data_IF_318309269771
#
_entry.id   IF_318309269771
#
_cell.length_a   1.000
_cell.length_b   1.000
_cell.length_c   1.000
_cell.angle_alpha   90.00
_cell.angle_beta   90.00
_cell.angle_gamma   90.00
#
_symmetry.space_group_name_H-M   'P 1'
#
loop_
_entity.id
_entity.type
_entity.pdbx_description
1 polymer ?
#
# COMPACT_ATOMS: atom_id res chain seq x y z
N UNK A 1 22.35 -9.49 10.48
CA UNK A 1 23.04 -8.28 9.78
C UNK A 1 21.89 -7.52 8.26
N UNK A 2 21.60 -6.37 8.86
CA UNK A 2 20.52 -6.02 7.62
C UNK A 2 21.25 -6.01 6.67
N UNK A 3 20.73 -5.82 5.53
CA UNK A 3 20.95 -5.20 4.06
C UNK A 3 20.41 -4.28 3.71
N UNK A 4 21.35 -3.34 3.74
CA UNK A 4 20.89 -1.91 3.53
C UNK A 4 20.43 -1.77 2.12
N UNK A 5 21.03 -2.61 1.10
CA UNK A 5 21.03 -2.10 -0.34
C UNK A 5 19.88 -3.15 -0.78
N UNK A 6 18.56 -3.65 -0.07
CA UNK A 6 17.81 -4.54 -0.66
C UNK A 6 16.48 -3.74 -0.23
N UNK A 7 15.35 -3.61 -0.97
CA UNK A 7 14.06 -3.37 -0.70
C UNK A 7 13.63 -4.22 0.10
N UNK A 8 12.39 -3.50 0.90
CA UNK A 8 11.62 -4.96 1.56
C UNK A 8 10.00 -4.56 1.53
N UNK A 9 9.51 -5.45 1.21
CA UNK A 9 7.97 -4.92 0.75
C UNK A 9 7.57 -5.23 2.11
N UNK A 10 6.34 -4.25 2.20
CA UNK A 10 5.66 -4.13 3.37
C UNK A 10 4.09 -4.27 3.05
N UNK A 11 3.17 -5.30 3.56
CA UNK A 11 1.92 -5.83 3.73
C UNK A 11 1.39 -4.95 5.13
N UNK A 12 0.95 -3.81 5.41
CA UNK A 12 0.88 -2.37 6.46
C UNK A 12 -0.52 -3.00 6.72
N UNK A 13 -1.10 -4.00 6.98
CA UNK A 13 -2.74 -4.24 7.59
C UNK A 13 -2.73 -4.43 8.96
N UNK A 14 -1.99 -4.70 9.17
CA UNK A 14 -2.05 -5.45 10.39
C UNK A 14 -2.09 -6.81 11.22
N UNK A 15 -2.26 -7.44 9.70
CA UNK A 15 -2.50 -9.23 10.25
C UNK A 15 -1.56 -9.75 9.25
N UNK A 16 -0.83 -9.35 8.53
CA UNK A 16 0.45 -10.01 8.13
C UNK A 16 1.48 -9.24 9.05
N UNK A 17 1.87 -8.00 9.32
CA UNK A 17 3.07 -8.11 9.73
C UNK A 17 2.22 -6.73 11.40
N UNK A 18 2.85 -7.40 12.45
CA UNK A 18 2.30 -7.05 13.46
C UNK A 18 2.56 -5.23 13.63
N UNK A 19 1.85 -4.25 14.34
CA UNK A 19 2.54 -2.76 14.44
C UNK A 19 3.76 -2.67 15.08
N UNK A 20 4.42 -3.42 16.27
CA UNK A 20 5.62 -3.85 16.32
C UNK A 20 6.26 -4.44 15.97
N UNK A 21 6.07 -5.16 15.19
CA UNK A 21 7.27 -5.70 13.80
C UNK A 21 7.44 -4.90 12.51
N UNK A 22 6.21 -4.13 12.31
CA UNK A 22 6.69 -2.45 11.23
C UNK A 22 7.55 -1.80 12.10
N UNK A 23 7.81 -1.48 13.44
CA UNK A 23 8.41 -0.29 14.24
C UNK A 23 10.11 -0.83 13.90
N UNK A 24 10.04 -2.32 14.27
CA UNK A 24 11.47 -2.98 14.06
C UNK A 24 11.78 -2.76 12.94
N UNK A 25 11.23 -3.07 11.80
CA UNK A 25 10.83 -2.95 10.20
C UNK A 25 12.09 -1.44 10.42
N UNK A 26 11.19 -0.74 10.05
CA UNK A 26 11.29 0.84 9.90
C UNK A 26 12.70 1.28 10.46
N UNK A 27 13.05 1.20 11.70
CA UNK A 27 14.31 1.18 12.73
C UNK A 27 15.34 0.56 11.74
N UNK A 28 15.14 -0.67 11.24
CA UNK A 28 16.47 -1.65 10.99
C UNK A 28 16.54 -1.06 9.48
N UNK A 29 15.90 -0.53 8.22
CA UNK A 29 15.88 -0.40 7.22
C UNK A 29 15.69 0.85 6.97
N UNK A 30 14.92 1.61 7.42
CA UNK A 30 14.64 3.26 7.05
C UNK A 30 13.67 3.17 5.87
N UNK A 31 12.68 4.47 5.82
CA UNK A 31 11.71 4.52 4.85
C UNK A 31 12.23 4.15 3.65
N UNK A 32 13.93 4.97 3.56
CA UNK A 32 14.14 5.02 1.96
C UNK A 32 14.19 3.33 1.38
N UNK A 33 14.09 2.39 1.85
CA UNK A 33 14.12 0.86 1.59
C UNK A 33 13.14 -0.05 2.18
N UNK A 34 11.93 0.27 2.23
CA UNK A 34 10.64 -0.18 2.61
C UNK A 34 9.62 0.30 1.44
N UNK A 35 9.43 -0.38 0.73
CA UNK A 35 7.96 -0.33 -0.61
C UNK A 35 6.42 -0.56 0.42
N UNK A 36 5.49 -0.26 0.60
CA UNK A 36 4.15 -0.53 0.89
C UNK A 36 3.81 -1.42 -0.55
N UNK A 37 3.04 -2.07 -0.23
CA UNK A 37 2.77 -3.53 -1.08
C UNK A 37 1.23 -3.72 -0.45
N UNK A 38 0.01 -4.02 -1.49
CA UNK A 38 -0.92 -4.24 -0.65
C UNK A 38 -1.12 -5.62 -0.52
N UNK A 39 -0.54 -6.85 -1.64
CA UNK A 39 -0.93 -7.73 -1.70
C UNK A 39 -2.54 -8.18 -2.15
N UNK A 40 -3.21 -7.41 -2.78
CA UNK A 40 -4.44 -7.72 -2.47
C UNK A 40 -5.00 -8.36 -3.48
N UNK A 41 -6.14 -9.32 -3.14
CA UNK A 41 -6.94 -10.68 -3.76
C UNK A 41 -7.49 -9.75 -4.63
N UNK A 42 -8.43 -10.46 -5.25
CA UNK A 42 -9.62 -9.87 -6.30
C UNK A 42 -10.96 -9.07 -5.31
N UNK A 43 -11.09 -9.45 -4.11
CA UNK A 43 -11.66 -9.01 -3.13
C UNK A 43 -11.57 -7.56 -2.54
N UNK A 44 -10.72 -6.98 -2.92
CA UNK A 44 -10.34 -5.58 -2.78
C UNK A 44 -11.20 -4.39 -2.95
N UNK A 45 -11.72 -3.85 -1.76
CA UNK A 45 -12.39 -2.76 -2.22
C UNK A 45 -13.88 -3.21 -2.46
N UNK A 46 -14.21 -4.78 -2.09
CA UNK A 46 -15.79 -5.34 -2.19
C UNK A 46 -15.92 -5.71 -0.47
N UNK A 47 -17.22 -5.96 -0.84
CA UNK A 47 -18.23 -6.45 0.56
C UNK A 47 -17.47 -7.62 1.30
N UNK A 48 -17.72 -7.94 2.54
CA UNK A 48 -17.49 -8.87 3.29
C UNK A 48 -18.25 -10.34 2.48
N UNK A 49 -17.60 -11.12 2.58
CA UNK A 49 -17.86 -12.50 1.52
C UNK A 49 -17.24 -13.91 1.66
N UNK A 50 -17.44 -14.32 0.31
CA UNK A 50 -16.96 -15.95 -0.25
C UNK A 50 -16.73 -15.42 -1.59
N UNK A 51 -14.83 -15.75 -1.73
CA UNK A 51 -14.24 -15.33 -3.00
C UNK A 51 -13.40 -16.22 -3.27
N UNK A 52 -12.84 -16.37 -4.29
CA UNK A 52 -11.86 -17.49 -5.12
C UNK A 52 -10.31 -16.65 -4.94
N UNK A 53 -9.42 -17.15 -4.61
CA UNK A 53 -7.81 -17.10 -4.83
C UNK A 53 -7.56 -18.08 -5.65
N UNK A 54 -7.11 -18.18 -7.23
CA UNK A 54 -6.76 -19.35 -7.65
C UNK A 54 -8.03 -20.55 -7.76
N UNK A 55 -7.59 -21.55 -7.40
CA UNK A 55 -8.26 -22.68 -6.88
C UNK A 55 -8.82 -23.20 -5.48
N UNK A 56 -8.47 -21.92 -4.21
CA UNK A 56 -8.52 -21.98 -3.26
C UNK A 56 -9.97 -20.71 -2.94
N UNK A 57 -11.05 -21.76 -2.16
CA UNK A 57 -12.20 -20.34 -1.42
C UNK A 57 -10.93 -19.90 -0.17
N UNK A 58 -11.73 -18.34 -0.39
CA UNK A 58 -11.36 -17.39 0.46
C UNK A 58 -12.63 -16.80 1.27
N UNK A 59 -12.49 -16.76 2.42
CA UNK A 59 -14.00 -16.07 3.35
C UNK A 59 -13.11 -14.74 3.62
N UNK A 60 -13.74 -13.37 3.05
CA UNK A 60 -13.19 -12.41 3.92
C UNK A 60 -14.30 -11.61 4.43
N UNK A 61 -13.95 -11.38 5.81
CA UNK A 61 -14.80 -11.10 7.23
C UNK A 61 -13.86 -9.55 7.84
N UNK A 62 -14.39 -8.60 8.33
CA UNK A 62 -13.82 -7.69 8.89
C UNK A 62 -12.37 -7.08 8.19
N UNK A 63 -12.78 -7.11 6.70
CA UNK A 63 -11.35 -6.63 5.79
C UNK A 63 -10.07 -7.54 6.30
N UNK A 64 -10.43 -8.91 6.75
CA UNK A 64 -9.20 -10.07 6.43
C UNK A 64 -9.83 -11.32 5.26
N UNK A 65 -8.97 -11.74 4.38
CA UNK A 65 -9.20 -12.70 3.93
C UNK A 65 -8.52 -13.86 4.46
N UNK A 66 -9.37 -15.21 4.32
CA UNK A 66 -8.51 -16.55 4.75
C UNK A 66 -9.22 -17.61 4.51
N UNK A 67 -7.93 -18.50 4.27
CA UNK A 67 -8.52 -19.77 3.43
C UNK A 67 -9.58 -20.00 4.60
N UNK A 68 -10.25 -21.47 4.15
CA UNK A 68 -11.04 -22.38 5.25
C UNK A 68 -10.25 -23.01 6.13
N UNK A 69 -8.69 -23.11 6.10
CA UNK A 69 -7.86 -23.45 7.02
C UNK A 69 -7.86 -22.53 7.92
N UNK A 70 -8.04 -21.32 8.14
CA UNK A 70 -7.48 -20.43 9.12
C UNK A 70 -6.57 -19.02 8.45
N UNK A 71 -5.59 -19.91 7.41
CA UNK A 71 -4.52 -19.13 6.97
C UNK A 71 -4.87 -17.88 6.29
N UNK A 72 -4.13 -16.85 6.64
CA UNK A 72 -4.09 -15.87 5.69
C UNK A 72 -4.13 -15.99 4.18
N UNK A 73 -5.14 -15.34 3.14
CA UNK A 73 -4.75 -15.77 1.57
C UNK A 73 -4.74 -14.34 0.84
N UNK A 74 -3.95 -13.83 0.86
CA UNK A 74 -3.18 -12.58 0.34
C UNK A 74 -4.12 -11.65 1.19
N UNK A 75 -4.40 -10.25 0.76
CA UNK A 75 -4.87 -8.88 1.78
C UNK A 75 -5.90 -8.59 0.60
N UNK A 76 -6.76 -7.59 1.48
CA UNK A 76 -7.66 -6.58 0.89
C UNK A 76 -7.10 -5.32 0.96
N UNK A 77 -6.14 -5.33 1.63
CA UNK A 77 -5.61 -3.66 1.95
C UNK A 77 -5.69 -3.09 0.40
N UNK A 78 -5.87 -1.60 0.71
CA UNK A 78 -6.03 -0.18 0.24
C UNK A 78 -4.62 -0.33 0.08
N UNK A 79 -4.23 0.65 -0.68
CA UNK A 79 -2.62 1.74 -0.88
C UNK A 79 -3.12 2.59 -0.29
N UNK A 80 -4.23 3.51 0.09
CA UNK A 80 -4.21 4.58 0.64
C UNK A 80 -4.89 4.19 2.04
N UNK A 81 -5.04 2.96 2.66
CA UNK A 81 -5.05 2.27 3.98
C UNK A 81 -3.66 1.61 4.45
N UNK A 82 -2.72 1.41 3.65
CA UNK A 82 -1.53 1.13 4.21
C UNK A 82 -1.05 1.86 4.79
N UNK A 83 -0.98 4.08 4.22
CA UNK A 83 -0.66 4.64 3.90
C UNK A 83 -1.29 5.09 5.78
N UNK A 84 -2.51 4.99 5.31
CA UNK A 84 -3.33 5.55 6.82
C UNK A 84 -2.39 4.89 8.43
N UNK A 85 -2.57 3.69 8.06
CA UNK A 85 -2.25 2.38 8.95
C UNK A 85 -1.04 3.01 9.99
N UNK A 86 0.02 3.12 8.59
CA UNK A 86 1.69 3.68 9.30
C UNK A 86 1.99 4.74 10.01
N UNK A 87 0.88 5.66 9.62
CA UNK A 87 0.80 6.85 10.01
C UNK A 87 0.24 6.72 11.26
N UNK A 88 -1.20 6.56 11.30
CA UNK A 88 -2.15 6.06 12.64
C UNK A 88 -1.23 5.60 14.25
N UNK A 89 -0.56 4.05 13.39
CA UNK A 89 0.34 3.77 14.53
C UNK A 89 1.38 4.11 14.72
N UNK A 90 1.34 5.69 14.76
CA UNK A 90 2.61 6.85 15.18
C UNK A 90 4.29 6.00 14.55
N UNK A 91 4.35 5.45 13.46
CA UNK A 91 5.39 4.63 13.21
C UNK A 91 5.98 5.18 12.08
N UNK A 92 5.39 6.81 11.58
CA UNK A 92 5.97 6.91 10.23
C UNK A 92 4.78 8.33 10.06
N UNK A 93 5.63 9.18 9.52
CA UNK A 93 5.77 10.50 9.22
C UNK A 93 4.58 10.19 7.99
N UNK A 94 3.35 11.01 7.24
CA UNK A 94 2.75 11.10 5.88
C UNK A 94 3.69 11.31 4.51
N UNK A 95 4.62 12.28 5.25
CA UNK A 95 5.81 12.19 3.66
C UNK A 95 6.21 10.99 3.72
N UNK A 96 7.12 10.32 4.76
CA UNK A 96 7.66 8.61 4.48
C UNK A 96 6.71 7.70 3.96
N UNK A 97 5.20 7.87 4.48
CA UNK A 97 4.67 7.18 4.30
C UNK A 97 4.44 6.75 2.70
N UNK A 98 3.82 8.38 2.07
CA UNK A 98 3.44 8.29 0.87
C UNK A 98 4.86 8.37 -0.13
N UNK A 99 5.88 8.57 0.30
CA UNK A 99 7.09 7.86 -0.05
C UNK A 99 7.43 6.35 -0.36
N UNK A 100 7.11 5.92 0.57
CA UNK A 100 7.37 3.73 0.76
C UNK A 100 6.29 3.70 -0.32
N UNK A 101 5.01 4.38 -0.82
CA UNK A 101 4.04 4.06 -1.57
C UNK A 101 4.21 4.02 -2.54
N UNK A 102 5.01 5.27 -2.94
CA UNK A 102 4.97 5.83 -4.32
C UNK A 102 6.74 5.92 -5.37
N UNK A 103 7.57 6.75 -4.26
CA UNK A 103 8.90 6.52 -4.94
C UNK A 103 9.54 5.66 -4.84
N UNK A 104 10.07 4.85 -3.70
CA UNK A 104 10.56 3.94 -2.78
C UNK A 104 9.98 2.49 -3.94
N UNK A 105 9.00 2.27 -4.35
CA UNK A 105 8.35 1.09 -5.33
C UNK A 105 8.78 1.11 -6.63
N UNK A 106 9.16 2.97 -7.09
CA UNK A 106 9.63 2.59 -8.40
C UNK A 106 11.05 3.08 -8.46
N UNK A 107 11.75 2.95 -7.89
CA UNK A 107 13.31 2.87 -7.46
C UNK A 107 13.82 1.44 -7.38
N UNK A 108 12.93 0.66 -6.62
CA UNK A 108 13.06 -0.87 -6.70
C UNK A 108 12.56 -1.68 -7.92
N UNK A 109 11.80 -1.16 -8.59
CA UNK A 109 11.65 -1.64 -10.17
C UNK A 109 12.35 -0.78 -11.39
N UNK A 110 13.24 0.13 -11.03
CA UNK A 110 13.91 0.93 -11.53
C UNK A 110 13.32 2.02 -13.00
N UNK A 111 12.10 2.37 -12.06
CA UNK A 111 11.46 3.33 -13.09
C UNK A 111 11.26 4.84 -12.50
N UNK A 112 11.95 5.07 -11.57
CA UNK A 112 12.24 5.88 -11.07
C UNK A 112 11.99 7.41 -11.76
N UNK A 113 12.77 7.39 -12.48
CA UNK A 113 12.76 8.41 -14.21
C UNK A 113 11.42 8.43 -14.89
N UNK A 114 10.73 7.42 -14.67
CA UNK A 114 8.92 7.69 -15.20
C UNK A 114 8.09 8.05 -14.11
N UNK A 115 7.83 7.61 -13.24
CA UNK A 115 6.94 8.40 -11.91
C UNK A 115 7.51 8.27 -10.66
N UNK A 116 6.63 7.99 -9.65
CA UNK A 116 6.76 7.91 -8.42
C UNK A 116 7.28 9.06 -7.56
N UNK A 117 7.28 9.87 -8.60
CA UNK A 117 7.47 11.47 -7.84
C UNK A 117 6.24 12.56 -9.08
N UNK A 118 6.70 13.83 -8.48
CA UNK A 118 5.72 14.79 -9.28
C UNK A 118 6.55 15.84 -9.31
N UNK A 119 7.13 15.51 -10.63
CA UNK A 119 8.40 16.28 -11.24
C UNK A 119 8.28 16.45 -13.15
N UNK A 120 8.87 17.58 -13.37
CA UNK A 120 8.77 17.63 -15.12
C UNK A 120 9.55 16.65 -15.25
N UNK A 121 9.04 16.46 -16.80
CA UNK A 121 8.92 14.90 -17.52
C UNK A 121 8.87 13.81 -17.25
N UNK A 122 8.21 13.72 -15.80
CA UNK A 122 7.60 12.74 -15.57
C UNK A 122 6.08 12.37 -15.74
N UNK A 123 5.55 11.07 -16.14
CA UNK A 123 3.84 10.83 -16.06
C UNK A 123 3.24 11.71 -15.28
N UNK A 124 2.27 11.99 -15.93
CA UNK A 124 1.56 12.94 -14.45
C UNK A 124 0.08 12.00 -14.04
N UNK A 125 0.77 11.29 -13.40
CA UNK A 125 0.32 10.13 -12.28
C UNK A 125 0.10 10.72 -10.98
N UNK A 126 -1.17 10.90 -10.93
CA UNK A 126 -1.47 11.61 -8.97
C UNK A 126 -2.27 11.27 -8.35
N UNK A 127 -2.19 11.61 -6.95
CA UNK A 127 -4.25 11.50 -6.71
C UNK A 127 -4.26 12.64 -5.69
N UNK A 128 -5.56 13.46 -5.90
CA UNK A 128 -5.72 14.64 -4.92
C UNK A 128 -6.71 14.04 -3.84
N UNK A 129 -5.88 14.48 -2.19
CA UNK A 129 -6.43 13.80 -1.58
C UNK A 129 -7.22 15.49 -0.31
N UNK A 130 -8.10 15.21 0.69
CA UNK A 130 -8.32 16.00 1.78
C UNK A 130 -6.76 15.50 3.15
N UNK A 131 -6.58 16.70 3.96
CA UNK A 131 -6.16 16.37 4.88
C UNK A 131 -6.10 14.79 6.09
N UNK A 132 -7.61 14.44 5.77
CA UNK A 132 -7.58 12.91 6.05
C UNK A 132 -7.60 11.81 4.82
N UNK A 133 -6.49 11.91 4.33
CA UNK A 133 -5.93 11.37 3.37
C UNK A 133 -7.27 10.68 2.69
N UNK A 134 -8.10 11.46 2.40
CA UNK A 134 -9.14 10.86 1.47
C UNK A 134 -9.16 10.89 -0.25
N UNK A 135 -9.35 10.16 -0.89
CA UNK A 135 -9.27 10.26 -1.95
C UNK A 135 -10.52 10.94 -3.02
N UNK A 136 -10.17 11.98 -3.43
CA UNK A 136 -11.16 12.51 -4.20
C UNK A 136 -10.89 12.67 -5.76
N UNK A 137 -9.53 12.48 -6.46
CA UNK A 137 -9.20 12.38 -7.36
C UNK A 137 -8.40 11.94 -8.08
N UNK A 138 -8.51 10.92 -8.86
CA UNK A 138 -6.98 9.95 -9.25
C UNK A 138 -6.72 10.84 -10.78
N UNK A 139 -5.36 10.97 -11.00
CA UNK A 139 -5.32 11.15 -12.52
C UNK A 139 -4.11 9.81 -13.11
N UNK A 140 -3.92 9.54 -14.16
CA UNK A 140 -3.18 9.22 -14.93
C UNK A 140 -3.26 9.46 -16.07
N UNK A 141 -1.77 9.76 -16.51
CA UNK A 141 -0.88 11.06 -17.33
C UNK A 141 -2.06 11.77 -17.61
N UNK A 142 -2.32 12.76 -16.90
CA UNK A 142 -2.75 13.99 -16.57
C UNK A 142 -3.86 13.50 -17.05
N UNK A 143 -5.24 12.41 -17.14
CA UNK A 143 -6.55 12.37 -17.57
C UNK A 143 -7.24 12.09 -15.93
N UNK A 144 -8.26 12.87 -15.79
CA UNK A 144 -8.39 12.33 -14.76
C UNK A 144 -9.40 11.39 -14.47
N UNK A 145 -9.50 9.76 -14.29
CA UNK A 145 -9.82 8.66 -13.99
C UNK A 145 -10.86 8.54 -13.05
N UNK A 146 -11.04 9.46 -12.12
CA UNK A 146 -11.60 9.06 -10.71
C UNK A 146 -11.94 10.28 -9.99
N UNK A 147 -12.87 10.75 -10.20
CA UNK A 147 -13.64 12.38 -8.93
C UNK A 147 -14.95 11.60 -8.37
N UNK A 148 -14.90 11.78 -6.96
CA UNK A 148 -16.01 12.45 -6.36
C UNK A 148 -16.51 13.15 -6.92
N UNK A 149 -18.24 13.13 -7.29
CA UNK A 149 -19.05 13.61 -7.55
C UNK A 149 -19.63 14.15 -6.09
N UNK A 150 -19.74 15.48 -5.79
CA UNK A 150 -20.13 16.49 -4.58
C UNK A 150 -21.63 16.15 -4.46
#
# INVERSE_FOLDING_TARGET
MVLKDTYAELICDGHHVSPIAVKIMMDAKSSNNIALITDCMRAGAMEDGKYTLGKFNVNVKNSVARLNSGSLAGSVLTMDKAVRNIVDWNISTLEDAIKMATYVPALSCNIDNVCGSIYQGMDADFIVTDNDFNIHETYINGICMYKVNK
#
